data_IF_159735633004
#
_entry.id   IF_159735633004
#
_cell.length_a   1.000
_cell.length_b   1.000
_cell.length_c   1.000
_cell.angle_alpha   90.00
_cell.angle_beta   90.00
_cell.angle_gamma   90.00
#
_symmetry.space_group_name_H-M   'P 1'
#
loop_
_entity.id
_entity.type
_entity.pdbx_description
1 polymer ?
#
# COMPACT_ATOMS: atom_id res chain seq x y z
N UNK A 1 -2.79 7.20 14.83
CA UNK A 1 -1.50 7.51 14.74
C UNK A 1 -0.85 6.77 14.50
N UNK A 2 -0.25 6.36 13.44
CA UNK A 2 1.13 5.64 13.70
C UNK A 2 1.40 4.16 13.35
N UNK A 3 0.29 3.84 12.60
CA UNK A 3 0.81 2.72 11.76
C UNK A 3 1.54 2.12 11.41
N UNK A 4 1.91 1.35 10.23
CA UNK A 4 3.31 1.00 9.35
C UNK A 4 2.86 1.49 8.02
N UNK A 5 1.70 2.23 7.82
CA UNK A 5 0.85 2.66 6.76
C UNK A 5 2.53 3.27 5.64
N UNK A 6 2.99 4.17 5.84
CA UNK A 6 4.15 4.63 5.31
C UNK A 6 5.40 3.72 5.18
N UNK A 7 5.90 2.60 5.60
CA UNK A 7 6.20 1.61 5.34
C UNK A 7 5.97 0.23 4.38
N UNK A 8 4.76 0.50 3.97
CA UNK A 8 3.74 -0.60 3.32
C UNK A 8 3.54 0.27 1.60
N UNK A 9 2.28 0.84 2.03
CA UNK A 9 2.13 1.51 0.92
C UNK A 9 1.92 2.96 0.73
N UNK A 10 3.38 3.77 1.20
CA UNK A 10 2.98 5.19 0.72
C UNK A 10 3.87 5.27 -0.65
N UNK A 11 3.41 6.30 -1.46
CA UNK A 11 3.01 7.00 -2.36
C UNK A 11 2.63 8.66 -3.02
N UNK A 12 3.55 9.28 -3.46
CA UNK A 12 4.33 8.77 -4.77
C UNK A 12 5.72 8.58 -4.60
N UNK A 13 6.45 7.93 -5.62
CA UNK A 13 7.67 7.71 -5.19
C UNK A 13 8.71 7.91 -6.30
N UNK A 14 9.58 8.88 -5.71
CA UNK A 14 10.94 9.44 -6.23
C UNK A 14 12.01 7.66 -6.91
N UNK A 15 11.86 7.50 -7.89
CA UNK A 15 12.07 6.43 -8.60
C UNK A 15 14.13 6.50 -8.46
N UNK A 16 14.44 7.98 -8.77
CA UNK A 16 16.01 8.60 -8.52
C UNK A 16 16.33 8.31 -7.24
N UNK A 17 15.23 8.16 -6.51
CA UNK A 17 15.83 7.91 -4.92
C UNK A 17 16.41 6.75 -4.58
N UNK A 18 15.85 5.58 -5.32
CA UNK A 18 15.75 3.99 -5.06
C UNK A 18 16.67 3.35 -5.82
N UNK A 19 17.01 3.77 -7.01
CA UNK A 19 17.83 3.04 -8.49
C UNK A 19 17.59 4.01 -9.78
N UNK A 20 18.80 3.43 -10.80
CA UNK A 20 18.93 3.95 -11.73
C UNK A 20 17.61 4.66 -12.33
N UNK A 21 17.52 5.59 -12.89
CA UNK A 21 16.60 6.10 -14.13
C UNK A 21 16.91 6.62 -15.09
N UNK A 22 16.03 6.72 -16.36
CA UNK A 22 16.41 7.06 -17.42
C UNK A 22 16.83 8.75 -17.63
N UNK A 23 18.29 8.88 -18.13
CA UNK A 23 19.02 10.15 -17.76
C UNK A 23 19.51 9.91 -16.30
N UNK A 24 19.23 9.28 -15.36
CA UNK A 24 20.31 9.63 -14.32
C UNK A 24 20.51 7.63 -14.23
N UNK A 25 21.94 7.43 -14.27
CA UNK A 25 22.00 5.98 -14.53
C UNK A 25 22.70 5.41 -12.90
N UNK A 26 23.24 6.65 -12.64
CA UNK A 26 24.12 6.45 -11.24
C UNK A 26 23.28 7.01 -10.10
N UNK A 27 21.82 7.42 -10.24
CA UNK A 27 21.21 7.71 -9.28
C UNK A 27 20.81 6.60 -8.21
N UNK A 28 19.96 7.14 -6.89
CA UNK A 28 19.37 6.32 -6.08
C UNK A 28 20.70 5.71 -5.02
N UNK A 29 20.06 5.03 -4.05
CA UNK A 29 20.52 4.86 -2.66
C UNK A 29 21.63 3.54 -3.18
N UNK A 30 21.00 2.54 -4.22
CA UNK A 30 21.62 1.55 -4.72
C UNK A 30 22.78 1.74 -5.15
N UNK A 31 23.03 2.90 -6.02
CA UNK A 31 24.16 3.48 -6.83
C UNK A 31 25.54 4.22 -6.18
N UNK A 32 24.66 4.73 -4.71
CA UNK A 32 25.71 5.24 -3.73
C UNK A 32 26.39 4.83 -2.90
N UNK A 33 27.43 3.63 -3.26
CA UNK A 33 27.98 3.45 -2.47
C UNK A 33 29.02 3.95 -1.58
N UNK A 34 29.22 5.32 -2.00
CA UNK A 34 30.16 6.10 -0.77
C UNK A 34 29.54 6.26 0.24
N UNK A 35 28.27 7.31 -0.10
CA UNK A 35 27.51 7.59 0.97
C UNK A 35 26.69 6.33 2.03
N UNK A 36 26.33 5.21 1.17
CA UNK A 36 25.67 3.83 1.67
C UNK A 36 26.23 2.65 1.63
N UNK A 37 27.40 2.51 2.30
CA UNK A 37 28.39 1.34 1.75
C UNK A 37 27.68 0.05 2.03
N UNK A 38 26.83 -0.03 2.27
CA UNK A 38 25.68 -1.23 3.40
C UNK A 38 24.83 -0.57 2.89
N UNK A 39 23.72 -1.77 2.42
CA UNK A 39 22.21 -1.46 2.28
C UNK A 39 21.83 -2.46 3.57
N UNK A 40 21.31 -2.00 4.32
CA UNK A 40 20.89 -2.18 5.88
C UNK A 40 19.48 -2.06 6.02
N UNK A 41 18.67 -2.93 6.75
CA UNK A 41 17.52 -2.49 7.47
C UNK A 41 17.43 -1.21 8.12
N UNK A 42 17.97 -0.98 9.19
CA UNK A 42 17.79 0.33 9.34
C UNK A 42 17.80 1.69 8.47
N UNK A 43 18.96 0.96 7.49
CA UNK A 43 19.48 2.48 6.68
C UNK A 43 17.81 2.71 6.16
N UNK A 44 17.15 1.60 5.71
CA UNK A 44 16.23 2.01 4.75
C UNK A 44 14.77 2.41 5.30
N UNK A 45 14.87 2.15 6.32
CA UNK A 45 13.62 2.29 7.55
C UNK A 45 14.10 4.20 7.55
N UNK A 46 15.18 4.20 7.93
CA UNK A 46 16.11 5.43 8.22
C UNK A 46 15.72 6.48 7.28
N UNK A 47 15.68 5.84 5.85
CA UNK A 47 15.82 6.67 4.66
C UNK A 47 14.20 6.78 3.72
N UNK A 48 13.17 5.99 4.56
CA UNK A 48 11.79 6.20 3.79
C UNK A 48 11.38 7.80 4.31
N UNK A 49 10.68 8.74 3.45
CA UNK A 49 10.08 9.60 3.34
C UNK A 49 10.89 10.33 4.32
N UNK A 50 12.33 10.47 4.05
CA UNK A 50 13.63 11.46 4.63
C UNK A 50 13.73 12.18 3.42
N UNK A 51 13.60 13.59 4.12
CA UNK A 51 13.87 15.12 3.57
C UNK A 51 12.69 15.11 2.12
N UNK A 52 11.74 14.46 2.23
CA UNK A 52 10.28 14.72 0.98
C UNK A 52 9.65 13.38 0.98
N UNK A 53 8.35 13.19 1.17
CA UNK A 53 6.88 12.45 1.07
C UNK A 53 7.57 11.24 0.06
N UNK A 54 8.13 11.75 -1.27
CA UNK A 54 8.19 10.80 -2.52
C UNK A 54 9.63 10.03 -2.02
N UNK A 55 10.51 10.51 -1.11
CA UNK A 55 11.47 9.24 -1.47
C UNK A 55 11.34 8.45 -0.59
N UNK A 56 10.20 7.69 -0.98
CA UNK A 56 10.12 6.12 -0.44
C UNK A 56 11.42 5.11 -0.99
N UNK A 57 11.90 4.13 0.34
CA UNK A 57 12.83 2.93 0.24
C UNK A 57 11.87 1.97 0.84
N UNK A 58 10.81 1.79 1.18
CA UNK A 58 9.82 0.69 1.72
C UNK A 58 8.87 0.65 0.75
N UNK A 59 8.35 -0.76 1.18
CA UNK A 59 7.05 -0.87 1.34
C UNK A 59 6.64 -1.37 -0.50
N UNK A 60 5.46 -1.63 -0.86
CA UNK A 60 4.65 -2.50 -1.99
C UNK A 60 5.71 -1.33 -3.70
N UNK A 61 5.64 -0.48 -3.22
CA UNK A 61 5.69 0.59 -4.69
C UNK A 61 7.42 0.46 -4.73
N UNK A 62 8.34 0.64 -3.50
CA UNK A 62 9.73 0.02 -3.85
C UNK A 62 9.48 -1.41 -4.21
N UNK A 63 9.16 -1.95 -3.87
CA UNK A 63 9.40 -3.87 -4.04
C UNK A 63 8.92 -3.56 -5.65
N UNK A 64 8.17 -3.10 -5.96
CA UNK A 64 7.43 -2.90 -7.80
C UNK A 64 8.13 -2.09 -8.53
N UNK A 65 8.58 -1.13 -8.37
CA UNK A 65 9.81 -0.36 -9.10
C UNK A 65 10.93 -1.03 -9.02
N UNK A 66 11.39 -2.35 -7.93
CA UNK A 66 12.73 -3.03 -8.16
C UNK A 66 12.30 -3.98 -8.78
N UNK A 67 11.21 -4.47 -9.16
CA UNK A 67 10.80 -5.57 -10.25
C UNK A 67 10.33 -5.48 -11.67
N UNK A 68 10.01 -4.35 -11.78
CA UNK A 68 9.49 -3.39 -13.07
C UNK A 68 10.21 -2.93 -13.73
N UNK A 69 11.16 -2.14 -12.63
CA UNK A 69 11.40 -0.69 -13.30
C UNK A 69 10.46 0.30 -13.78
N UNK A 70 11.52 1.23 -14.58
CA UNK A 70 10.67 2.66 -14.94
C UNK A 70 9.72 2.00 -16.00
N UNK A 71 8.48 2.38 -16.06
CA UNK A 71 7.18 1.83 -17.09
C UNK A 71 7.70 3.17 -17.98
N UNK A 72 7.61 3.33 -19.65
CA UNK A 72 7.87 3.83 -20.48
C UNK A 72 6.75 3.26 -21.72
N UNK A 73 6.22 2.05 -21.73
CA UNK A 73 5.12 1.44 -22.26
C UNK A 73 3.49 2.25 -21.98
N UNK A 74 2.83 2.29 -23.77
CA UNK A 74 1.30 3.08 -22.92
C UNK A 74 0.60 1.84 -22.57
N UNK A 75 1.08 0.68 -22.84
CA UNK A 75 0.04 -0.86 -22.13
C UNK A 75 0.93 -1.98 -21.59
N UNK A 76 1.00 -2.01 -20.61
CA UNK A 76 1.77 -3.56 -20.03
C UNK A 76 2.76 -2.87 -19.27
N UNK A 77 3.36 -3.64 -18.20
CA UNK A 77 4.38 -3.16 -16.83
C UNK A 77 5.44 -2.80 -17.59
N UNK A 78 6.38 -1.83 -17.07
CA UNK A 78 7.72 -1.85 -17.14
C UNK A 78 8.31 -2.89 -17.48
N UNK A 79 9.99 -2.86 -17.73
CA UNK A 79 10.39 -4.27 -18.32
C UNK A 79 11.69 -4.49 -17.92
N UNK A 80 12.22 -3.92 -16.33
CA UNK A 80 13.73 -4.15 -15.62
C UNK A 80 14.25 -5.63 -16.19
N UNK A 81 15.19 -5.33 -16.54
CA UNK A 81 16.40 -6.42 -17.31
C UNK A 81 16.56 -7.61 -16.09
N UNK A 82 16.38 -8.41 -16.35
CA UNK A 82 17.09 -9.58 -15.22
C UNK A 82 18.66 -9.62 -15.01
N UNK A 83 19.20 -8.97 -16.05
CA UNK A 83 20.78 -8.70 -15.53
C UNK A 83 21.25 -7.68 -14.70
N UNK A 84 20.13 -6.61 -14.17
CA UNK A 84 20.02 -6.10 -13.36
C UNK A 84 20.40 -6.70 -11.53
N UNK A 85 19.94 -7.80 -11.83
CA UNK A 85 19.83 -8.47 -10.54
C UNK A 85 21.24 -9.83 -10.99
N UNK A 86 21.57 -9.56 -11.76
CA UNK A 86 22.79 -11.11 -12.29
C UNK A 86 24.41 -10.47 -12.73
N UNK A 87 24.38 -9.72 -13.85
CA UNK A 87 25.33 -9.23 -14.25
C UNK A 87 25.65 -7.59 -14.53
N UNK A 88 24.53 -6.84 -14.33
CA UNK A 88 24.83 -4.73 -14.10
C UNK A 88 25.34 -5.04 -12.69
N UNK A 89 26.37 -3.40 -12.65
CA UNK A 89 26.68 -2.73 -11.71
C UNK A 89 25.43 -2.60 -10.69
N UNK A 90 26.33 -3.11 -9.07
CA UNK A 90 25.35 -3.19 -8.15
C UNK A 90 24.39 -3.78 -8.21
N UNK A 91 24.41 -5.34 -8.99
CA UNK A 91 23.43 -6.20 -9.21
C UNK A 91 23.24 -7.08 -7.58
N UNK A 92 24.49 -7.07 -6.71
CA UNK A 92 24.03 -7.65 -5.17
C UNK A 92 23.84 -6.70 -4.19
N UNK A 93 23.54 -5.59 -4.55
CA UNK A 93 23.17 -4.49 -3.61
C UNK A 93 21.76 -4.31 -4.20
N UNK A 94 20.82 -4.25 -5.50
CA UNK A 94 19.83 -4.27 -6.21
C UNK A 94 19.37 -5.88 -5.33
N UNK A 95 20.09 -6.96 -5.44
CA UNK A 95 19.14 -7.73 -4.78
C UNK A 95 19.33 -7.39 -3.27
N UNK A 96 20.57 -7.12 -2.55
CA UNK A 96 20.10 -6.73 -0.85
C UNK A 96 18.73 -6.24 -0.68
N UNK A 97 18.88 -5.19 -1.30
CA UNK A 97 17.82 -3.73 -1.39
C UNK A 97 16.14 -4.67 -1.19
N UNK A 98 15.71 -5.56 -2.56
CA UNK A 98 14.42 -5.91 -2.76
C UNK A 98 14.78 -7.03 -1.18
N UNK A 99 15.66 -7.80 -0.94
CA UNK A 99 15.85 -9.16 0.22
C UNK A 99 14.47 -8.00 1.15
N UNK A 100 15.35 -6.94 1.94
CA UNK A 100 15.33 -6.34 3.04
C UNK A 100 13.81 -5.50 3.00
N UNK A 101 13.43 -5.18 1.87
CA UNK A 101 12.54 -4.55 1.73
C UNK A 101 10.94 -5.46 1.61
N UNK A 102 11.16 -6.52 0.58
CA UNK A 102 10.12 -7.62 1.08
C UNK A 102 9.83 -8.37 2.56
N UNK A 103 11.63 -8.57 3.39
CA UNK A 103 11.23 -8.95 4.36
C UNK A 103 10.61 -7.73 5.42
N UNK A 104 10.47 -6.32 4.97
CA UNK A 104 9.92 -5.09 5.76
C UNK A 104 8.50 -5.24 5.63
N UNK A 105 8.43 -5.94 4.28
CA UNK A 105 7.03 -6.02 4.54
C UNK A 105 6.00 -6.80 4.94
N UNK A 106 6.83 -7.91 5.18
CA UNK A 106 6.21 -9.11 5.59
C UNK A 106 5.96 -9.28 6.94
N UNK A 107 7.31 -8.18 7.60
CA UNK A 107 7.24 -7.96 9.50
C UNK A 107 6.12 -6.95 9.73
N UNK A 108 5.88 -5.94 8.71
CA UNK A 108 5.11 -4.80 9.14
C UNK A 108 3.24 -5.66 8.65
N UNK A 109 2.61 -6.20 7.78
CA UNK A 109 1.95 -7.04 7.86
C UNK A 109 1.87 -8.07 8.96
N UNK A 110 2.54 -8.79 9.17
CA UNK A 110 2.44 -9.32 10.52
C UNK A 110 2.24 -8.75 11.82
N UNK A 111 2.62 -7.47 11.79
CA UNK A 111 2.79 -6.60 12.90
C UNK A 111 1.14 -6.23 12.93
N UNK A 112 0.39 -5.73 12.03
CA UNK A 112 -1.12 -5.71 11.74
C UNK A 112 -2.28 -7.17 11.98
N UNK A 113 -1.46 -8.02 11.68
CA UNK A 113 -2.15 -9.18 11.89
C UNK A 113 -2.11 -9.61 13.69
N UNK A 114 -0.95 -8.95 13.86
CA UNK A 114 -1.12 -9.24 15.62
C UNK A 114 -1.62 -8.16 16.31
N UNK A 115 -1.85 -6.88 16.03
CA UNK A 115 -3.16 -5.96 16.85
C UNK A 115 -4.46 -6.49 16.29
N UNK A 116 -4.75 -7.33 15.60
CA UNK A 116 -5.93 -7.64 15.16
C UNK A 116 -5.92 -8.99 15.63
N UNK A 117 -5.10 -9.60 16.24
CA UNK A 117 -5.13 -10.94 16.77
C UNK A 117 -6.26 -10.61 17.98
N UNK A 118 -6.86 -12.56 17.99
CA UNK A 118 -7.96 -12.43 19.26
C UNK A 118 -6.89 -13.00 20.73
N UNK A 119 -7.45 -12.38 21.93
CA UNK A 119 -7.22 -12.84 23.00
C UNK A 119 -5.89 -12.31 23.15
N UNK A 120 -5.29 -10.69 22.87
CA UNK A 120 -4.16 -10.26 22.86
C UNK A 120 -4.39 -8.76 23.69
N UNK A 121 -3.48 -8.45 24.10
CA UNK A 121 -3.57 -6.73 24.97
C UNK A 121 -2.80 -6.37 23.75
N UNK A 122 -3.91 -6.11 22.59
CA UNK A 122 -3.61 -5.16 21.29
C UNK A 122 -4.68 -4.43 20.86
N UNK A 123 -4.59 -3.14 20.12
CA UNK A 123 -5.68 -2.94 19.46
C UNK A 123 -7.10 -3.00 19.24
N UNK A 124 -7.07 -4.13 18.70
CA UNK A 124 -8.63 -4.99 19.01
C UNK A 124 -9.21 -5.17 20.26
N UNK A 125 -8.86 -5.25 21.18
CA UNK A 125 -8.93 -5.59 22.61
C UNK A 125 -9.09 -4.13 23.09
N UNK A 126 -8.65 -2.77 22.27
CA UNK A 126 -8.74 -1.49 22.89
C UNK A 126 -9.99 -1.15 22.51
N UNK A 127 -10.57 -1.27 21.25
CA UNK A 127 -11.04 -1.11 20.42
C UNK A 127 -12.21 -1.71 21.11
N UNK A 128 -12.57 -2.83 21.01
CA UNK A 128 -13.68 -3.51 21.70
C UNK A 128 -14.32 -3.31 23.64
N UNK A 129 -13.21 -2.54 24.21
CA UNK A 129 -13.84 -1.80 25.42
C UNK A 129 -13.98 -0.31 25.13
N UNK A 130 -13.91 0.01 24.09
CA UNK A 130 -14.44 1.74 23.90
C UNK A 130 -15.81 1.63 23.79
N UNK A 131 -16.65 2.91 23.70
CA UNK A 131 -18.12 3.04 23.59
C UNK A 131 -18.48 2.67 22.39
N UNK A 132 -19.40 1.97 22.12
CA UNK A 132 -19.61 1.48 20.67
C UNK A 132 -20.09 2.58 19.65
N UNK A 133 -20.73 3.72 20.01
CA UNK A 133 -20.46 4.49 18.97
C UNK A 133 -19.52 5.16 18.59
N UNK A 134 -18.42 5.32 19.49
CA UNK A 134 -16.96 5.92 19.11
C UNK A 134 -16.49 4.74 18.14
N UNK A 135 -16.40 3.40 18.37
CA UNK A 135 -15.97 2.44 18.01
C UNK A 135 -16.78 2.52 16.74
N UNK A 136 -17.44 2.48 16.59
CA UNK A 136 -18.53 2.40 15.27
C UNK A 136 -18.11 3.92 13.66
N UNK A 137 -17.79 5.35 14.45
CA UNK A 137 -17.48 6.21 14.06
C UNK A 137 -15.98 5.76 13.53
N UNK A 138 -15.00 5.51 14.16
CA UNK A 138 -13.81 5.28 13.74
C UNK A 138 -13.73 4.12 12.38
N UNK A 139 -14.57 3.23 12.20
CA UNK A 139 -15.30 2.36 11.70
C UNK A 139 -15.04 3.21 9.88
N UNK A 140 -16.15 4.04 10.67
CA UNK A 140 -16.97 4.69 8.95
C UNK A 140 -16.17 5.93 8.57
N UNK A 141 -15.53 6.42 9.92
CA UNK A 141 -14.18 7.54 9.28
C UNK A 141 -13.14 6.30 8.47
N UNK A 142 -12.55 5.81 8.82
CA UNK A 142 -11.57 4.70 8.03
C UNK A 142 -12.65 4.67 6.46
N UNK A 143 -13.60 4.29 6.67
CA UNK A 143 -14.16 3.77 5.21
C UNK A 143 -14.39 4.81 3.95
N UNK A 144 -14.86 6.18 5.23
CA UNK A 144 -14.82 7.79 4.40
C UNK A 144 -13.60 8.02 3.62
N UNK A 145 -12.58 8.10 4.73
CA UNK A 145 -11.15 8.56 4.18
C UNK A 145 -10.40 7.41 3.14
N UNK A 146 -10.79 6.24 3.10
CA UNK A 146 -10.09 5.45 2.30
C UNK A 146 -11.03 5.74 0.62
N UNK A 147 -12.02 5.80 0.66
CA UNK A 147 -13.21 6.11 -0.21
C UNK A 147 -12.92 7.43 -1.07
N UNK A 148 -13.12 8.50 -0.12
CA UNK A 148 -13.21 9.14 -0.22
C UNK A 148 -11.94 10.68 -0.92
N UNK A 149 -10.63 10.48 0.11
CA UNK A 149 -10.18 10.95 0.05
C UNK A 149 -8.46 10.18 -0.55
N UNK A 150 -8.24 9.20 -0.21
CA UNK A 150 -7.01 8.10 -0.45
C UNK A 150 -7.65 7.69 -1.70
N UNK A 151 -8.86 6.80 -2.54
CA UNK A 151 -8.84 6.50 -3.54
C UNK A 151 -9.47 7.49 -4.89
N UNK A 152 -10.18 7.97 -4.12
CA UNK A 152 -10.74 9.03 -5.17
C UNK A 152 -10.17 10.44 -5.54
N UNK A 153 -9.96 10.84 -4.65
CA UNK A 153 -8.51 12.08 -4.60
C UNK A 153 -7.53 12.53 -5.19
N UNK A 154 -6.91 10.99 -4.19
CA UNK A 154 -5.02 10.63 -4.02
C UNK A 154 -4.63 9.49 -5.08
N UNK A 155 -5.52 8.79 -5.34
CA UNK A 155 -5.08 7.56 -6.16
C UNK A 155 -5.64 7.92 -8.11
N UNK A 156 -7.18 8.15 -8.26
CA UNK A 156 -8.11 7.91 -9.26
C UNK A 156 -7.82 9.43 -9.58
N UNK A 157 -8.32 10.51 -9.12
CA UNK A 157 -8.21 12.04 -9.87
C UNK A 157 -6.66 12.67 -10.01
N UNK A 158 -5.72 12.89 -9.25
CA UNK A 158 -4.96 12.73 -9.75
C UNK A 158 -4.23 12.14 -11.16
N UNK A 159 -4.43 11.16 -11.35
CA UNK A 159 -3.54 10.27 -12.52
C UNK A 159 -4.43 10.60 -13.99
N UNK A 160 -6.21 11.32 -13.62
CA UNK A 160 -6.84 11.13 -14.40
C UNK A 160 -6.92 12.86 -14.88
N UNK A 161 -6.41 13.94 -14.01
CA UNK A 161 -6.32 15.56 -14.34
C UNK A 161 -5.03 15.16 -14.81
N UNK A 162 -3.75 14.73 -14.59
CA UNK A 162 -2.50 15.04 -15.33
C UNK A 162 -2.67 14.16 -16.34
N UNK A 163 -2.99 13.33 -16.42
CA UNK A 163 -3.01 12.05 -17.49
C UNK A 163 -1.91 11.63 -17.66
N UNK A 164 -0.64 11.57 -16.82
CA UNK A 164 0.64 10.97 -16.67
C UNK A 164 1.20 9.84 -16.11
N UNK A 165 1.27 8.96 -16.98
CA UNK A 165 1.49 7.23 -16.56
C UNK A 165 2.05 7.14 -15.06
N UNK A 166 3.16 8.23 -14.44
CA UNK A 166 3.74 7.57 -13.70
C UNK A 166 2.75 8.58 -12.29
N UNK A 167 2.19 8.86 -12.55
CA UNK A 167 1.05 9.71 -11.71
C UNK A 167 0.03 8.22 -10.76
N UNK A 168 -0.16 6.93 -11.70
CA UNK A 168 -0.89 5.95 -11.63
C UNK A 168 -0.58 5.11 -10.37
N UNK A 169 -1.37 4.69 -9.13
CA UNK A 169 -0.55 4.60 -8.38
C UNK A 169 0.33 3.15 -7.92
N UNK A 170 -0.22 2.14 -9.42
CA UNK A 170 0.75 1.10 -9.64
C UNK A 170 1.40 0.79 -10.70
N UNK A 171 1.71 2.02 -11.31
CA UNK A 171 2.35 2.36 -12.51
C UNK A 171 3.30 1.66 -12.85
N UNK A 172 4.36 1.05 -12.28
CA UNK A 172 5.32 0.05 -12.82
C UNK A 172 4.66 -1.43 -13.38
N UNK A 173 4.01 -2.27 -12.66
CA UNK A 173 3.09 -3.47 -12.52
C UNK A 173 2.16 -3.09 -13.36
N UNK A 174 1.83 -2.07 -13.85
CA UNK A 174 0.41 -1.53 -14.83
C UNK A 174 -0.78 -2.33 -13.77
N UNK A 175 -0.63 -2.18 -12.86
CA UNK A 175 -1.87 -2.57 -11.86
C UNK A 175 -2.79 -2.15 -11.01
N UNK A 176 -2.67 -0.69 -10.94
CA UNK A 176 -3.77 0.40 -10.48
C UNK A 176 -5.09 0.02 -10.84
N UNK A 177 -5.62 -1.06 -11.37
CA UNK A 177 -6.85 -0.80 -11.69
C UNK A 177 -7.41 -2.10 -10.88
N UNK A 178 -6.58 -3.21 -10.68
CA UNK A 178 -6.57 -4.12 -8.94
C UNK A 178 -6.35 -3.45 -7.88
N UNK A 179 -5.95 -2.28 -7.52
CA UNK A 179 -5.65 -1.54 -6.49
C UNK A 179 -6.71 -0.89 -6.10
N UNK A 180 -7.49 0.01 -7.14
CA UNK A 180 -9.01 0.57 -6.88
C UNK A 180 -9.67 -0.51 -6.51
N UNK A 181 -10.25 -1.74 -7.11
CA UNK A 181 -11.13 -2.69 -7.35
C UNK A 181 -10.74 -3.28 -5.94
N UNK A 182 -9.51 -3.69 -5.70
CA UNK A 182 -9.46 -3.79 -4.16
C UNK A 182 -9.51 -2.97 -2.81
N UNK A 183 -9.38 -2.20 -3.23
CA UNK A 183 -9.73 -1.08 -2.21
C UNK A 183 -11.26 -0.86 -1.63
N UNK A 184 -12.14 -1.08 -2.83
CA UNK A 184 -13.87 -0.77 -3.20
C UNK A 184 -13.93 -2.36 -2.06
N UNK A 185 -12.97 -3.93 -2.72
CA UNK A 185 -13.93 -4.64 -1.96
C UNK A 185 -13.31 -4.75 -0.43
N UNK A 186 -12.33 -4.16 -0.14
CA UNK A 186 -12.18 -3.35 1.58
C UNK A 186 -13.13 -3.17 2.00
N UNK A 187 -14.07 -2.13 1.78
CA UNK A 187 -14.87 -1.19 2.45
C UNK A 187 -15.98 -1.86 2.26
N UNK A 188 -16.75 -2.92 1.22
CA UNK A 188 -17.69 -4.05 0.76
C UNK A 188 -17.21 -5.05 1.98
N UNK A 189 -16.48 -5.68 2.39
CA UNK A 189 -16.14 -6.39 3.67
C UNK A 189 -16.46 -5.93 4.86
N UNK A 190 -16.60 -4.29 5.16
CA UNK A 190 -16.39 -3.87 6.33
C UNK A 190 -18.18 -3.41 6.35
N UNK A 191 -18.71 -3.26 5.50
CA UNK A 191 -19.80 -3.31 5.06
C UNK A 191 -20.76 -3.90 5.40
N UNK A 192 -20.51 -5.15 4.59
CA UNK A 192 -21.58 -6.37 5.22
C UNK A 192 -21.18 -7.41 5.91
N UNK A 193 -19.74 -7.31 6.62
CA UNK A 193 -19.48 -8.18 7.44
C UNK A 193 -19.35 -9.13 6.54
N UNK A 194 -18.22 -9.11 5.88
CA UNK A 194 -18.01 -10.56 5.00
C UNK A 194 -16.69 -10.35 4.50
N UNK A 195 -16.24 -11.58 4.07
CA UNK A 195 -14.46 -11.60 3.48
C UNK A 195 -14.25 -13.01 3.74
N UNK A 196 -13.72 -13.56 1.80
CA UNK A 196 -13.79 -14.68 0.97
C UNK A 196 -12.06 -14.67 0.91
N UNK A 197 -11.61 -15.31 2.12
CA UNK A 197 -10.00 -15.82 1.53
C UNK A 197 -9.78 -16.51 0.54
N UNK A 198 -8.21 -16.31 0.23
CA UNK A 198 -7.76 -17.06 -1.30
C UNK A 198 -8.13 -18.18 -1.07
N UNK A 199 -8.75 -18.92 -0.46
CA UNK A 199 -8.59 -20.54 -0.56
C UNK A 199 -10.11 -20.89 -0.65
N UNK A 200 -11.14 -19.65 -0.61
CA UNK A 200 -12.53 -19.44 -0.95
C UNK A 200 -13.18 -19.72 0.44
N UNK A 201 -12.53 -19.67 1.63
CA UNK A 201 -13.08 -20.16 2.67
C UNK A 201 -14.00 -18.47 3.11
N UNK A 202 -15.29 -18.90 3.46
CA UNK A 202 -16.43 -17.23 3.30
C UNK A 202 -16.39 -17.35 5.35
N UNK A 203 -15.63 -16.07 5.58
CA UNK A 203 -16.10 -15.84 6.86
C UNK A 203 -17.09 -14.38 6.99
N UNK A 204 -18.37 -14.36 7.93
CA UNK A 204 -19.54 -13.78 7.71
C UNK A 204 -19.41 -13.28 9.16
N UNK A 205 -20.30 -12.29 9.45
CA UNK A 205 -20.72 -11.44 10.38
C UNK A 205 -21.66 -10.45 10.51
N UNK A 206 -21.79 -9.95 11.68
CA UNK A 206 -22.85 -8.57 11.33
C UNK A 206 -21.74 -7.46 10.68
N UNK A 207 -22.59 -7.18 9.69
CA UNK A 207 -21.73 -5.89 9.20
C UNK A 207 -22.25 -4.52 9.69
N UNK A 208 -21.64 -3.28 9.24
CA UNK A 208 -21.81 -1.82 9.11
C UNK A 208 -23.87 -1.94 8.78
N UNK A 209 -23.78 -2.46 7.43
CA UNK A 209 -24.77 -2.85 6.52
C UNK A 209 -26.44 -3.06 7.68
N UNK A 210 -25.94 -4.51 8.65
CA UNK A 210 -27.32 -4.73 9.37
C UNK A 210 -27.38 -3.41 10.61
N UNK A 211 -26.40 -2.58 11.27
CA UNK A 211 -26.74 -1.64 11.81
C UNK A 211 -27.28 -0.17 11.47
N UNK A 212 -26.68 -0.20 10.24
CA UNK A 212 -27.83 0.64 9.09
C UNK A 212 -28.76 0.50 9.25
N UNK A 213 -29.14 -0.62 8.49
CA UNK A 213 -30.51 -1.07 8.38
C UNK A 213 -31.63 -1.03 9.31
N UNK A 214 -31.24 -1.79 10.75
CA UNK A 214 -31.90 -1.71 11.92
C UNK A 214 -32.41 -0.08 12.01
N UNK A 215 -31.49 0.87 11.79
CA UNK A 215 -32.00 2.21 12.11
C UNK A 215 -32.66 2.87 11.15
N UNK A 216 -32.37 2.61 9.78
CA UNK A 216 -32.89 3.28 8.88
C UNK A 216 -32.56 2.30 7.49
N UNK A 217 -34.10 1.61 6.74
CA UNK A 217 -33.66 0.70 6.04
C UNK A 217 -33.46 1.54 4.77
N UNK A 218 -34.28 2.65 4.92
CA UNK A 218 -33.75 3.45 3.18
C UNK A 218 -32.42 3.38 3.15
N UNK A 219 -31.64 4.49 4.20
CA UNK A 219 -30.36 4.23 4.08
C UNK A 219 -29.41 3.19 3.51
N UNK A 220 -29.62 1.89 4.73
CA UNK A 220 -28.49 0.67 4.07
C UNK A 220 -29.54 0.39 2.69
N UNK A 221 -30.48 0.27 2.02
CA UNK A 221 -30.75 -0.01 0.72
C UNK A 221 -29.94 1.42 -0.31
N UNK A 222 -29.80 2.44 0.40
CA UNK A 222 -29.17 3.32 -0.31
C UNK A 222 -27.73 2.83 -0.70
N UNK A 223 -26.85 2.93 0.29
CA UNK A 223 -25.30 2.38 0.38
C UNK A 223 -25.00 1.57 -0.78
N UNK A 224 -25.74 0.55 -0.19
CA UNK A 224 -26.08 -0.84 -1.04
C UNK A 224 -25.66 -0.67 -2.82
N UNK A 225 -26.30 0.21 -3.07
CA UNK A 225 -26.90 0.82 -4.46
C UNK A 225 -25.64 1.73 -5.05
N UNK A 226 -24.66 1.97 -4.47
CA UNK A 226 -23.63 2.79 -4.51
C UNK A 226 -22.56 2.44 -4.14
N UNK A 227 -22.03 0.88 -3.47
CA UNK A 227 -21.28 0.26 -3.79
C UNK A 227 -21.05 -1.39 -4.96
#
# INVERSE_FOLDING_TARGET
>A
EDGPEGLINAWPMDEAYVDYVKGGPESGIINDVKTYPEITKDLLIGLNEKDGEENISCGYHAIEFLLWGQDFQVSGPGERPHTDYTTAANADRRKQFLKITVSLLLENLESLVNEWAPSKANYRSNLLKEDPLVAIQKILSGMTLLSGFELAGERLLVAYESRAQEDEHSCFSDTTHNDAIYDIVGIINVWSGTYTALDGTKIEGPGIHALASDKDPALGSKIDKSL
#
